data_IF_965780849390
#
_entry.id   IF_965780849390
#
_cell.length_a   1.000
_cell.length_b   1.000
_cell.length_c   1.000
_cell.angle_alpha   90.00
_cell.angle_beta   90.00
_cell.angle_gamma   90.00
#
_symmetry.space_group_name_H-M   'P 1'
#
loop_
_entity.id
_entity.type
_entity.pdbx_description
1 polymer ?
#
# COMPACT_ATOMS: atom_id res chain seq x y z
N UNK A 1 20.09 12.28 13.88
CA UNK A 1 18.81 12.03 13.79
C UNK A 1 17.91 11.82 12.86
N UNK A 2 17.74 10.95 12.29
CA UNK A 2 16.56 10.50 11.14
C UNK A 2 15.18 11.45 11.28
N UNK A 3 15.44 11.88 10.09
CA UNK A 3 13.94 12.99 9.96
C UNK A 3 12.60 11.95 10.11
N UNK A 4 11.46 12.67 10.55
CA UNK A 4 9.94 11.88 10.41
C UNK A 4 9.58 11.91 8.83
N UNK A 5 10.02 11.75 7.93
CA UNK A 5 9.66 12.53 7.25
C UNK A 5 8.86 11.94 5.22
N UNK A 6 9.04 10.37 5.64
CA UNK A 6 7.82 9.77 4.49
C UNK A 6 7.53 7.91 5.29
N UNK A 7 6.57 8.22 5.22
CA UNK A 7 5.91 7.00 4.99
C UNK A 7 5.68 6.27 3.78
N UNK A 8 5.89 5.36 3.10
CA UNK A 8 5.73 4.45 1.93
C UNK A 8 6.81 3.93 1.10
N UNK A 9 6.93 3.60 -0.05
CA UNK A 9 7.81 2.72 -1.12
C UNK A 9 8.85 3.56 -1.33
N UNK A 10 9.01 5.11 -0.94
CA UNK A 10 10.34 5.48 -1.85
C UNK A 10 10.71 6.25 -0.30
N UNK A 11 10.40 5.87 0.69
CA UNK A 11 11.06 6.44 2.03
C UNK A 11 12.08 5.27 2.31
N UNK A 12 12.34 3.85 1.84
CA UNK A 12 13.60 3.21 2.07
C UNK A 12 14.68 4.22 1.74
N UNK A 13 16.07 4.02 2.40
CA UNK A 13 16.89 4.81 2.25
C UNK A 13 18.38 3.52 2.64
N UNK A 14 19.84 3.87 1.98
CA UNK A 14 20.26 3.19 2.16
C UNK A 14 21.09 2.00 1.02
N UNK A 15 21.86 1.03 1.49
CA UNK A 15 22.65 0.37 -0.03
C UNK A 15 21.29 -0.80 -0.24
N UNK A 16 20.66 -1.50 0.47
CA UNK A 16 19.80 -1.85 0.47
C UNK A 16 18.48 -1.06 -0.47
N UNK A 17 17.97 -0.38 -0.11
CA UNK A 17 16.72 0.52 -0.27
C UNK A 17 15.83 0.36 -1.69
N UNK A 18 16.79 -0.22 -2.62
CA UNK A 18 15.86 -0.64 -4.47
C UNK A 18 15.48 -1.97 -3.61
N UNK A 19 16.05 -2.85 -2.97
CA UNK A 19 15.35 -4.42 -2.79
C UNK A 19 14.51 -4.23 -1.79
N UNK A 20 13.96 -3.47 -1.13
CA UNK A 20 13.47 -3.03 -0.12
C UNK A 20 11.84 -2.59 -1.05
N UNK A 21 12.04 -1.49 -1.91
CA UNK A 21 11.25 -1.44 -2.89
C UNK A 21 10.57 -2.55 -3.50
N UNK A 22 11.48 -3.11 -4.02
CA UNK A 22 11.21 -4.30 -4.79
C UNK A 22 10.04 -5.31 -3.84
N UNK A 23 10.85 -5.95 -2.87
CA UNK A 23 9.66 -6.56 -1.85
C UNK A 23 8.45 -6.19 -1.84
N UNK A 24 8.29 -4.64 -1.59
CA UNK A 24 6.81 -4.08 -1.06
C UNK A 24 6.26 -4.08 -2.22
N UNK A 25 6.72 -4.07 -3.37
CA UNK A 25 6.11 -3.94 -4.55
C UNK A 25 5.48 -5.16 -5.07
N UNK A 26 6.44 -6.44 -5.06
CA UNK A 26 5.83 -7.52 -5.21
C UNK A 26 5.00 -8.37 -4.11
N UNK A 27 5.22 -7.95 -2.77
CA UNK A 27 3.59 -8.27 -1.68
C UNK A 27 3.00 -7.23 -1.80
N UNK A 28 2.71 -6.16 -2.17
CA UNK A 28 1.36 -5.29 -2.70
C UNK A 28 1.12 -5.67 -3.82
N UNK A 29 1.85 -6.17 -5.23
CA UNK A 29 1.05 -6.64 -6.16
C UNK A 29 0.05 -8.19 -5.74
N UNK A 30 0.95 -8.66 -4.97
CA UNK A 30 0.05 -10.22 -4.66
C UNK A 30 -0.71 -10.23 -3.52
N UNK A 31 -0.74 -8.92 -2.54
CA UNK A 31 -2.04 -8.48 -1.91
C UNK A 31 -3.39 -8.10 -3.14
N UNK A 32 -2.93 -7.33 -3.59
CA UNK A 32 -4.30 -6.42 -4.12
C UNK A 32 -4.50 -7.46 -5.31
N UNK A 33 -4.06 -8.28 -5.96
CA UNK A 33 -4.11 -9.33 -6.56
C UNK A 33 -5.44 -10.36 -6.15
N UNK A 34 -5.10 -10.99 -4.61
CA UNK A 34 -5.94 -11.21 -3.85
C UNK A 34 -7.29 -10.46 -3.83
N UNK A 35 -7.34 -9.24 -3.35
CA UNK A 35 -8.39 -8.51 -3.01
C UNK A 35 -9.41 -8.78 -4.02
N UNK A 36 -8.68 -8.16 -5.79
CA UNK A 36 -9.02 -7.87 -6.94
C UNK A 36 -10.24 -9.34 -7.34
N UNK A 37 -9.23 -10.71 -7.23
CA UNK A 37 -10.14 -11.92 -7.57
C UNK A 37 -11.26 -12.41 -6.24
N UNK A 38 -11.35 -11.45 -4.93
CA UNK A 38 -12.76 -11.78 -3.73
C UNK A 38 -13.19 -10.53 -4.38
N UNK A 39 -13.07 -9.41 -4.76
CA UNK A 39 -14.09 -8.16 -5.09
C UNK A 39 -13.88 -7.93 -7.01
N UNK A 40 -14.75 -8.59 -7.77
CA UNK A 40 -14.49 -8.14 -9.17
C UNK A 40 -14.92 -6.24 -9.35
N UNK A 41 -15.43 -6.11 -8.87
CA UNK A 41 -15.31 -4.85 -8.76
C UNK A 41 -14.29 -3.89 -8.43
N UNK A 42 -13.05 -4.43 -7.51
CA UNK A 42 -12.40 -3.32 -7.33
C UNK A 42 -11.10 -4.24 -8.32
N UNK A 43 -10.12 -2.84 -9.05
CA UNK A 43 -9.33 -3.30 -10.08
C UNK A 43 -8.33 -2.60 -10.13
N UNK A 44 -6.82 -2.66 -10.39
CA UNK A 44 -6.04 -1.79 -10.27
C UNK A 44 -5.67 -0.52 -11.54
N UNK A 45 -5.54 0.72 -10.45
CA UNK A 45 -5.41 1.90 -11.91
C UNK A 45 -4.24 2.49 -11.75
N UNK A 46 -3.33 3.39 -12.89
CA UNK A 46 -2.59 4.34 -12.35
C UNK A 46 -3.34 5.54 -11.62
N UNK A 47 -3.21 6.11 -10.46
CA UNK A 47 -3.46 7.10 -10.01
C UNK A 47 -3.04 8.36 -10.43
N UNK A 48 -3.52 9.13 -11.33
CA UNK A 48 -3.27 10.31 -11.45
C UNK A 48 -4.09 11.88 -11.74
N UNK A 49 -5.40 11.46 -10.61
CA UNK A 49 -6.08 12.47 -10.50
C UNK A 49 -5.60 13.66 -9.53
N UNK A 50 -4.82 13.37 -8.55
CA UNK A 50 -4.12 14.26 -7.33
C UNK A 50 -2.51 14.65 -7.35
N UNK A 51 -1.81 15.13 -7.67
CA UNK A 51 -0.48 15.32 -7.23
C UNK A 51 0.01 15.33 -5.17
N UNK A 52 -0.78 15.33 -4.52
CA UNK A 52 -0.92 15.32 -3.32
C UNK A 52 -1.59 13.85 -2.68
N UNK A 53 -2.04 13.39 -3.61
CA UNK A 53 -2.29 11.60 -3.02
C UNK A 53 -1.54 10.92 -2.49
N UNK A 54 -1.56 10.25 -1.71
CA UNK A 54 -0.20 9.46 -1.30
C UNK A 54 0.05 8.32 -2.40
N UNK A 55 -1.11 8.00 -3.23
CA UNK A 55 -0.74 7.46 -4.41
C UNK A 55 -0.07 8.06 -5.49
N UNK A 56 -0.14 8.87 -5.80
CA UNK A 56 -0.19 9.93 -6.91
C UNK A 56 1.38 8.55 -7.88
N UNK A 57 0.86 8.62 -9.24
CA UNK A 57 1.86 8.26 -10.35
C UNK A 57 2.12 6.66 -9.77
N UNK A 58 1.31 5.51 -9.06
CA UNK A 58 1.20 4.46 -8.53
C UNK A 58 0.15 3.44 -8.77
N UNK A 59 0.03 2.58 -8.91
CA UNK A 59 -0.98 1.70 -8.80
C UNK A 59 -1.33 1.41 -7.89
N UNK A 60 -2.98 1.87 -7.94
CA UNK A 60 -3.44 1.72 -6.30
C UNK A 60 -4.84 0.63 -7.03
N UNK A 61 -5.52 0.02 -5.70
CA UNK A 61 -6.60 0.04 -6.46
C UNK A 61 -8.02 0.84 -6.22
N UNK A 62 -8.78 0.99 -6.76
CA UNK A 62 -10.80 1.19 -7.13
C UNK A 62 -11.34 0.75 -7.56
N UNK A 63 -12.06 1.25 -7.29
CA UNK A 63 -13.98 0.74 -7.56
C UNK A 63 -14.09 0.09 -6.45
N UNK A 64 -14.07 0.51 -4.79
CA UNK A 64 -14.56 0.33 -3.96
C UNK A 64 -15.98 0.38 -3.99
N UNK A 65 -16.89 0.10 -3.41
CA UNK A 65 -18.23 0.28 -3.36
C UNK A 65 -19.22 0.49 -2.03
N UNK A 66 -17.99 0.29 -0.70
CA UNK A 66 -18.95 0.52 0.50
C UNK A 66 -18.16 1.99 1.14
N UNK A 67 -17.54 2.79 -0.01
CA UNK A 67 -17.11 3.66 0.83
C UNK A 67 -17.83 5.12 -0.40
N UNK A 68 -18.53 5.89 0.53
CA UNK A 68 -19.31 7.20 -0.29
C UNK A 68 -18.32 8.34 -1.22
N UNK A 69 -17.21 8.04 -1.28
CA UNK A 69 -15.87 9.23 -1.97
C UNK A 69 -15.72 8.32 -3.21
N UNK A 70 -16.62 8.84 -4.18
CA UNK A 70 -16.57 9.00 -5.66
C UNK A 70 -14.44 8.95 -6.19
N UNK A 71 -13.95 9.36 -5.21
CA UNK A 71 -12.27 9.46 -5.42
C UNK A 71 -11.56 8.44 -4.79
N UNK A 72 -12.45 7.18 -3.81
CA UNK A 72 -11.27 6.48 -2.90
C UNK A 72 -10.54 5.61 -3.78
N UNK A 73 -9.39 5.02 -3.14
CA UNK A 73 -8.28 4.56 -3.81
C UNK A 73 -7.75 3.90 -2.56
N UNK A 74 -7.21 2.56 -2.84
CA UNK A 74 -6.15 2.27 -1.59
C UNK A 74 -5.22 1.84 -2.20
N UNK A 75 -3.75 2.85 -1.58
CA UNK A 75 -2.53 2.46 -2.40
C UNK A 75 -1.88 0.95 -1.01
N UNK A 76 -1.98 0.25 -1.72
CA UNK A 76 -1.64 -0.76 -1.40
C UNK A 76 0.07 -1.05 -1.21
N UNK A 77 0.74 -0.41 -1.28
CA UNK A 77 1.87 -0.53 -1.68
C UNK A 77 2.51 0.77 -0.49
N UNK A 78 2.13 1.71 -0.34
CA UNK A 78 2.12 2.87 1.14
C UNK A 78 1.74 1.78 1.90
N UNK A 79 0.89 0.89 2.00
CA UNK A 79 0.49 0.32 3.53
C UNK A 79 1.54 -1.27 3.65
N UNK A 80 1.91 -1.45 2.95
CA UNK A 80 3.03 -2.61 2.86
C UNK A 80 4.37 -2.26 3.18
N UNK A 81 4.66 -0.87 2.73
CA UNK A 81 5.96 0.02 2.87
C UNK A 81 5.87 0.80 4.36
N UNK A 82 4.66 0.96 4.87
CA UNK A 82 4.47 1.68 5.67
C UNK A 82 4.90 0.56 7.17
N UNK A 83 4.68 -0.66 6.87
CA UNK A 83 4.77 -1.68 8.17
C UNK A 83 6.28 -2.17 7.96
N UNK A 84 6.92 -2.61 6.51
CA UNK A 84 7.86 -2.99 6.53
C UNK A 84 9.06 -2.21 6.94
N UNK A 85 9.09 -0.81 6.96
CA UNK A 85 10.22 0.54 7.48
C UNK A 85 9.93 0.47 8.95
N UNK A 86 8.48 -0.38 9.76
CA UNK A 86 8.53 -0.61 10.82
C UNK A 86 9.34 -1.77 11.69
N UNK A 87 9.25 -2.89 10.47
CA UNK A 87 10.19 -4.10 11.12
C UNK A 87 11.85 -3.81 11.11
N UNK A 88 11.98 -2.97 9.64
CA UNK A 88 13.35 -2.29 9.49
C UNK A 88 13.74 -1.52 10.42
N UNK A 89 13.13 -0.81 11.26
CA UNK A 89 13.65 0.08 12.66
C UNK A 89 13.87 -0.57 13.89
N UNK A 90 13.29 -2.02 13.69
CA UNK A 90 12.87 -2.68 14.90
C UNK A 90 11.84 -2.21 16.13
N UNK A 91 10.96 -1.48 15.43
CA UNK A 91 9.80 -1.18 16.20
C UNK A 91 8.87 -2.32 16.16
N UNK A 92 8.15 -2.12 17.43
CA UNK A 92 6.92 -2.96 17.49
C UNK A 92 5.98 -3.10 16.04
N UNK A 93 5.83 -4.60 15.58
CA UNK A 93 4.84 -4.27 14.24
C UNK A 93 3.83 -5.87 14.94
N UNK A 94 2.45 -5.77 14.01
CA UNK A 94 1.51 -6.42 14.21
C UNK A 94 2.50 -8.02 13.22
N UNK A 95 2.44 -9.10 13.98
CA UNK A 95 2.26 -9.87 13.24
C UNK A 95 1.77 -10.53 12.01
N UNK A 96 0.51 -10.07 11.97
CA UNK A 96 -0.47 -10.20 11.07
C UNK A 96 -1.24 -8.94 9.89
N UNK A 97 -0.20 -8.18 9.85
CA UNK A 97 -0.30 -6.80 9.04
C UNK A 97 -0.29 -7.00 7.93
N UNK A 98 -0.14 -8.21 6.97
CA UNK A 98 -0.72 -8.21 5.67
C UNK A 98 -1.94 -8.91 5.65
N UNK A 99 -2.54 -9.96 6.72
CA UNK A 99 -3.94 -10.48 6.53
C UNK A 99 -4.89 -8.81 7.16
N UNK A 100 -4.37 -8.03 7.86
CA UNK A 100 -5.09 -6.86 8.17
C UNK A 100 -5.25 -6.06 7.00
N UNK A 101 -4.40 -5.73 6.06
CA UNK A 101 -4.33 -4.88 4.76
C UNK A 101 -5.48 -5.59 4.02
N UNK A 102 -5.13 -7.23 3.31
CA UNK A 102 -6.32 -7.85 3.36
C UNK A 102 -7.70 -7.61 3.72
N UNK A 103 -7.80 -7.67 4.64
CA UNK A 103 -8.91 -7.83 5.96
C UNK A 103 -9.69 -6.66 5.42
N UNK A 104 -9.16 -5.30 5.98
CA UNK A 104 -9.46 -3.75 5.80
C UNK A 104 -10.09 -3.69 4.45
N UNK A 105 -9.29 -3.79 3.38
CA UNK A 105 -9.13 -3.46 1.89
C UNK A 105 -10.42 -4.06 1.66
N UNK A 106 -10.71 -5.04 1.77
CA UNK A 106 -11.84 -5.87 1.36
C UNK A 106 -13.12 -5.82 1.72
N UNK A 107 -12.84 -4.67 3.01
CA UNK A 107 -14.20 -4.22 4.07
C UNK A 107 -14.90 -3.15 3.19
N UNK A 108 -14.00 -2.33 2.77
CA UNK A 108 -14.44 -1.36 2.07
C UNK A 108 -14.82 -1.62 0.44
N UNK A 109 -14.56 -3.16 -0.52
CA UNK A 109 -15.08 -3.47 -1.48
C UNK A 109 -16.58 -3.73 -1.51
#
# INVERSE_FOLDING_TARGET
>A
GASLAAAGPDAFTGADAWRWTGVVADVALWLGDRVVARAPAVRWELCASHKKATGYQRPVLVGFGKVADRFYYVDVAHMVASWAQLAARGRPYRADFLATIEQVTLADA
#
